data_IF_234735647408
#
_entry.id   IF_234735647408
#
_cell.length_a   1.000
_cell.length_b   1.000
_cell.length_c   1.000
_cell.angle_alpha   90.00
_cell.angle_beta   90.00
_cell.angle_gamma   90.00
#
_symmetry.space_group_name_H-M   'P 1'
#
loop_
_entity.id
_entity.type
_entity.pdbx_description
1 polymer ?
#
# COMPACT_ATOMS: atom_id res chain seq x y z
N UNK A 1 15.90 22.09 -2.39
CA UNK A 1 15.03 21.27 -4.14
C UNK A 1 13.68 19.96 -3.36
N UNK A 2 12.59 20.98 -3.52
CA UNK A 2 11.60 20.17 -2.86
C UNK A 2 10.48 20.77 -3.95
N UNK A 3 9.92 19.58 -4.87
CA UNK A 3 8.26 19.76 -5.62
C UNK A 3 8.52 18.65 -6.50
N UNK A 4 8.38 16.97 -6.39
CA UNK A 4 7.74 16.61 -7.33
C UNK A 4 6.66 15.57 -6.29
N UNK A 5 5.90 16.71 -5.50
CA UNK A 5 4.45 16.08 -5.83
C UNK A 5 3.86 16.08 -7.41
N UNK A 6 4.07 14.96 -7.69
CA UNK A 6 3.51 14.53 -9.54
C UNK A 6 1.78 14.70 -8.86
N UNK A 7 1.22 14.94 -10.00
CA UNK A 7 -0.16 15.51 -9.92
C UNK A 7 -1.00 13.71 -9.75
N UNK A 8 -1.15 13.10 -8.46
CA UNK A 8 -1.98 12.27 -8.17
C UNK A 8 -2.93 12.07 -9.61
N UNK A 9 -3.63 13.29 -10.08
CA UNK A 9 -5.05 13.12 -10.67
C UNK A 9 -4.05 12.37 -12.00
N UNK A 10 -3.00 13.00 -12.35
CA UNK A 10 -2.76 12.50 -13.78
C UNK A 10 -2.15 10.87 -13.90
N UNK A 11 -1.75 10.06 -12.31
CA UNK A 11 -1.74 8.85 -11.93
C UNK A 11 -2.90 7.61 -12.18
N UNK A 12 -3.73 8.90 -11.34
CA UNK A 12 -5.21 8.08 -11.43
C UNK A 12 -5.98 8.24 -13.09
N UNK A 13 -5.71 9.34 -13.38
CA UNK A 13 -6.28 9.09 -15.20
C UNK A 13 -5.87 8.30 -15.85
N UNK A 14 -4.27 7.89 -15.64
CA UNK A 14 -3.50 7.06 -16.30
C UNK A 14 -4.06 5.56 -16.20
N UNK A 15 -4.20 5.62 -14.92
CA UNK A 15 -4.71 4.12 -14.67
C UNK A 15 -6.42 3.94 -15.14
N UNK A 16 -7.20 4.77 -14.85
CA UNK A 16 -8.61 4.90 -15.60
C UNK A 16 -8.48 4.66 -17.00
N UNK A 17 -7.03 5.29 -17.40
CA UNK A 17 -7.24 4.61 -19.45
C UNK A 17 -7.07 3.37 -19.51
N UNK A 18 -5.64 2.13 -18.44
CA UNK A 18 -5.39 1.44 -18.73
C UNK A 18 -6.76 0.10 -18.14
N UNK A 19 -7.83 0.55 -16.76
CA UNK A 19 -8.76 -0.02 -17.27
C UNK A 19 -9.83 -0.28 -17.90
N UNK A 20 -9.66 0.84 -18.94
CA UNK A 20 -10.36 1.22 -20.01
C UNK A 20 -10.13 -0.10 -20.92
N UNK A 21 -8.79 0.05 -21.57
CA UNK A 21 -8.15 -0.84 -22.49
C UNK A 21 -8.31 -2.14 -22.50
N UNK A 22 -8.68 -2.65 -21.56
CA UNK A 22 -8.70 -3.99 -21.17
C UNK A 22 -8.86 -4.82 -19.69
N UNK A 23 -9.54 -3.74 -18.91
CA UNK A 23 -9.69 -4.23 -17.34
C UNK A 23 -11.05 -4.84 -17.13
N UNK A 24 -11.04 -5.63 -16.28
CA UNK A 24 -12.54 -6.60 -16.02
C UNK A 24 -13.53 -5.37 -15.98
N UNK A 25 -14.65 -6.23 -16.40
CA UNK A 25 -15.64 -5.06 -16.57
C UNK A 25 -16.07 -4.63 -15.22
N UNK A 26 -16.69 -3.85 -14.46
CA UNK A 26 -17.76 -3.69 -13.38
C UNK A 26 -16.50 -3.14 -12.32
N UNK A 27 -15.31 -2.53 -13.26
CA UNK A 27 -14.02 -2.33 -12.58
C UNK A 27 -13.59 -1.29 -11.93
N UNK A 28 -13.74 -0.13 -10.67
CA UNK A 28 -13.18 0.60 -10.57
C UNK A 28 -11.27 0.90 -10.48
N UNK A 29 -10.93 2.22 -10.33
CA UNK A 29 -10.03 2.65 -10.04
C UNK A 29 -10.09 3.38 -8.66
N UNK A 30 -9.32 3.19 -7.97
CA UNK A 30 -9.64 4.13 -6.53
C UNK A 30 -8.16 5.21 -6.48
N UNK A 31 -8.38 5.76 -4.99
CA UNK A 31 -6.99 6.76 -5.32
C UNK A 31 -5.62 6.42 -4.89
N UNK A 32 -4.63 6.59 -5.81
CA UNK A 32 -3.28 6.26 -5.57
C UNK A 32 -2.94 6.66 -4.01
N UNK A 33 -2.66 5.54 -3.11
CA UNK A 33 -1.43 5.02 -2.39
C UNK A 33 -0.69 5.42 -2.07
N UNK A 34 0.36 6.38 -1.53
CA UNK A 34 2.25 5.84 -1.13
C UNK A 34 2.30 4.62 -0.55
N UNK A 35 3.36 3.87 -1.68
CA UNK A 35 3.80 3.15 -1.17
C UNK A 35 5.29 3.31 -0.38
N UNK A 36 5.91 3.69 0.49
CA UNK A 36 7.06 3.97 1.24
C UNK A 36 8.09 2.82 1.22
N UNK A 37 9.11 3.30 1.38
CA UNK A 37 10.67 2.88 1.84
C UNK A 37 10.71 2.18 3.16
N UNK A 38 11.17 1.17 3.96
CA UNK A 38 11.39 1.36 5.26
C UNK A 38 12.30 2.48 6.09
N UNK A 39 12.72 3.79 5.23
CA UNK A 39 13.35 4.98 5.80
C UNK A 39 12.12 5.56 5.10
N UNK A 40 11.10 5.55 5.45
CA UNK A 40 9.53 6.49 5.01
C UNK A 40 9.61 7.45 3.87
N UNK A 41 10.48 7.17 2.74
CA UNK A 41 10.36 7.57 1.02
C UNK A 41 9.80 7.25 0.50
N UNK A 42 9.14 8.00 -0.01
CA UNK A 42 7.83 7.52 -1.33
C UNK A 42 9.10 6.74 -2.64
N UNK A 43 8.45 5.37 -2.49
CA UNK A 43 8.98 4.53 -3.03
C UNK A 43 8.60 4.57 -4.72
N UNK A 44 7.04 4.07 -4.39
CA UNK A 44 6.15 3.87 -5.82
C UNK A 44 4.24 4.28 -5.42
N UNK A 45 3.60 4.23 -5.99
CA UNK A 45 1.87 4.34 -5.61
C UNK A 45 1.62 3.19 -6.08
N UNK A 46 0.55 2.91 -5.19
CA UNK A 46 -0.20 1.64 -5.24
C UNK A 46 -1.90 2.65 -5.70
N UNK A 47 -1.97 1.91 -6.82
CA UNK A 47 -3.51 2.32 -7.04
C UNK A 47 -4.50 1.20 -7.51
N UNK A 48 -5.04 1.00 -6.60
CA UNK A 48 -6.13 -0.24 -6.16
C UNK A 48 -7.29 0.06 -7.24
N UNK A 49 -7.43 -1.44 -7.86
CA UNK A 49 -8.76 -1.42 -8.70
C UNK A 49 -9.69 -2.31 -8.06
N UNK A 50 -10.74 -2.02 -7.85
CA UNK A 50 -11.98 -2.73 -6.97
C UNK A 50 -12.75 -3.03 -7.82
N UNK A 51 -13.54 -4.85 -7.78
CA UNK A 51 -15.05 -4.67 -8.55
C UNK A 51 -15.79 -5.55 -7.65
N UNK A 52 -16.85 -4.91 -7.66
CA UNK A 52 -18.36 -5.44 -6.42
C UNK A 52 -17.43 -5.44 -5.43
N UNK A 53 -17.68 -4.38 -4.83
CA UNK A 53 -16.62 -4.12 -3.44
C UNK A 53 -15.43 -5.24 -2.95
N UNK A 54 -14.90 -5.85 -4.22
CA UNK A 54 -14.15 -6.92 -3.59
C UNK A 54 -12.21 -5.91 -4.22
N UNK A 55 -11.27 -6.22 -3.77
CA UNK A 55 -10.12 -5.69 -4.80
C UNK A 55 -9.50 -6.77 -5.28
N UNK A 56 -10.01 -6.15 -6.96
CA UNK A 56 -9.46 -7.21 -8.13
C UNK A 56 -7.86 -7.10 -8.25
N UNK A 57 -6.78 -5.95 -7.97
CA UNK A 57 -6.04 -5.59 -8.47
C UNK A 57 -5.31 -4.38 -7.99
N UNK A 58 -4.14 -4.61 -8.33
CA UNK A 58 -4.02 -2.64 -8.54
C UNK A 58 -2.74 -2.32 -9.55
N UNK A 59 -2.79 -1.46 -10.03
CA UNK A 59 -1.73 -0.84 -10.49
C UNK A 59 -0.33 -0.08 -10.03
N UNK A 60 0.61 -0.16 -10.14
CA UNK A 60 1.67 0.45 -9.33
C UNK A 60 2.58 0.84 -10.08
N UNK A 61 3.07 2.55 -9.61
CA UNK A 61 3.49 3.50 -10.51
C UNK A 61 4.77 3.93 -9.94
N UNK A 62 6.00 4.42 -10.28
CA UNK A 62 7.20 5.35 -9.97
C UNK A 62 6.48 6.06 -9.88
N UNK A 63 7.32 7.41 -8.68
CA UNK A 63 7.03 8.55 -8.22
C UNK A 63 7.12 9.65 -9.48
N UNK A 64 7.83 9.09 -10.42
CA UNK A 64 7.95 9.59 -12.11
C UNK A 64 6.25 9.76 -12.75
N UNK A 65 5.56 8.68 -12.23
CA UNK A 65 4.32 8.28 -12.95
C UNK A 65 4.25 7.41 -14.05
N UNK A 66 5.55 6.86 -14.00
CA UNK A 66 5.68 5.80 -14.83
C UNK A 66 4.78 4.58 -14.58
N UNK A 67 4.36 3.89 -15.24
CA UNK A 67 3.66 2.53 -15.25
C UNK A 67 4.72 1.54 -14.75
N UNK A 68 4.44 1.25 -13.76
CA UNK A 68 5.48 -0.04 -12.77
C UNK A 68 5.62 -1.32 -13.35
N UNK A 69 3.91 -1.76 -12.54
CA UNK A 69 3.47 -3.11 -12.99
C UNK A 69 2.48 -3.13 -12.85
N UNK A 70 1.56 -4.34 -13.20
CA UNK A 70 -0.23 -4.55 -12.78
C UNK A 70 -0.11 -5.94 -12.44
N UNK A 71 -1.07 -6.09 -11.11
CA UNK A 71 -1.04 -7.11 -10.30
C UNK A 71 -2.80 -7.64 -9.95
N UNK A 72 -3.03 -8.64 -10.35
CA UNK A 72 -4.69 -9.43 -10.21
C UNK A 72 -4.73 -10.39 -8.44
N UNK A 73 -5.61 -10.05 -7.86
CA UNK A 73 -5.43 -11.08 -6.46
C UNK A 73 -6.71 -12.35 -7.35
N UNK A 74 -6.19 -13.37 -6.22
CA UNK A 74 -6.91 -14.42 -6.91
C UNK A 74 -8.05 -14.35 -5.49
N UNK A 75 -9.18 -14.44 -5.47
CA UNK A 75 -10.39 -14.67 -4.88
C UNK A 75 -11.09 -13.20 -4.16
N UNK A 76 -11.65 -13.29 -3.27
CA UNK A 76 -13.02 -12.47 -2.88
C UNK A 76 -12.47 -11.83 -1.51
N UNK A 77 -11.62 -10.94 -1.80
CA UNK A 77 -11.44 -10.13 -0.86
C UNK A 77 -11.78 -8.78 -0.22
N UNK A 78 -12.93 -8.49 0.53
CA UNK A 78 -13.59 -7.22 0.47
C UNK A 78 -12.48 -5.92 0.34
N UNK A 79 -12.84 -5.25 -0.53
CA UNK A 79 -11.56 -3.74 -0.37
C UNK A 79 -11.71 -3.12 0.85
N UNK A 80 -12.46 -2.86 1.39
CA UNK A 80 -12.62 -2.75 3.17
C UNK A 80 -11.86 -3.18 4.14
N UNK A 81 -11.20 -4.34 3.69
CA UNK A 81 -10.38 -4.55 4.60
C UNK A 81 -9.01 -4.84 4.37
N UNK A 82 -9.03 -4.36 2.82
CA UNK A 82 -7.57 -4.39 2.74
C UNK A 82 -7.10 -2.64 2.43
N UNK A 83 -8.03 -1.41 2.42
CA UNK A 83 -7.57 -0.43 2.20
C UNK A 83 -8.18 0.66 3.00
N UNK A 84 -8.99 -0.12 4.43
CA UNK A 84 -9.24 0.45 5.44
C UNK A 84 -8.09 0.11 6.69
N UNK A 85 -6.87 0.93 6.50
CA UNK A 85 -5.48 0.62 7.85
C UNK A 85 -6.01 0.73 9.05
N UNK A 86 -7.60 1.27 9.22
CA UNK A 86 -7.87 1.32 10.82
C UNK A 86 -8.50 0.31 10.69
N UNK A 87 -9.45 -0.62 10.39
CA UNK A 87 -9.32 -2.10 10.37
C UNK A 87 -8.22 -3.19 10.64
N UNK A 88 -7.00 -2.39 10.15
CA UNK A 88 -5.76 -3.83 10.31
C UNK A 88 -5.14 -3.56 11.40
N UNK A 89 -5.74 -2.77 12.55
CA UNK A 89 -4.36 -3.05 13.70
C UNK A 89 -5.14 -2.46 14.62
N UNK A 90 -5.16 -3.59 15.44
CA UNK A 90 -5.73 -3.36 16.89
C UNK A 90 -4.36 -3.54 17.88
N UNK A 91 -4.06 -2.30 18.59
CA UNK A 91 -2.78 -2.38 19.53
C UNK A 91 -3.42 -3.10 21.47
N UNK A 92 -2.42 -3.54 21.61
CA UNK A 92 -2.22 -4.59 22.65
C UNK A 92 -3.19 -2.63 23.72
N UNK A 93 -3.11 -2.92 24.86
CA UNK A 93 -3.27 -2.02 25.93
C UNK A 93 -1.74 -1.26 26.66
N UNK A 94 -0.89 -2.27 26.50
CA UNK A 94 0.15 -1.77 26.75
C UNK A 94 1.42 -0.62 25.42
N UNK A 95 1.20 -0.76 24.27
CA UNK A 95 1.10 -0.14 23.18
C UNK A 95 0.32 0.39 22.45
N UNK A 96 0.78 1.34 21.73
CA UNK A 96 0.24 2.52 20.99
C UNK A 96 0.81 2.15 19.37
N UNK A 97 -0.91 2.14 18.66
CA UNK A 97 -0.14 2.00 17.18
C UNK A 97 -0.12 3.41 16.56
N UNK A 98 1.12 3.82 15.88
CA UNK A 98 1.01 4.57 14.80
C UNK A 98 -0.09 4.38 13.72
N UNK A 99 -0.10 5.79 12.87
CA UNK A 99 -0.47 5.77 11.67
C UNK A 99 -0.22 4.58 10.35
N UNK A 100 -0.67 2.95 9.91
CA UNK A 100 0.05 2.09 9.37
C UNK A 100 -0.15 3.29 8.13
N UNK A 101 1.00 2.92 7.13
CA UNK A 101 1.10 3.26 5.72
C UNK A 101 1.59 1.73 4.63
N UNK A 102 1.54 2.20 3.58
CA UNK A 102 1.92 0.96 2.77
C UNK A 102 3.42 1.00 2.38
N UNK A 103 4.09 0.12 2.63
CA UNK A 103 5.36 -0.77 2.15
C UNK A 103 6.33 -1.80 1.81
N UNK A 104 6.96 -2.83 1.76
CA UNK A 104 6.89 -3.87 1.32
C UNK A 104 8.49 -4.19 2.15
N UNK A 105 7.91 -6.19 2.56
CA UNK A 105 8.91 -6.32 3.44
C UNK A 105 10.45 -6.47 2.71
N UNK A 106 11.27 -6.42 2.44
CA UNK A 106 12.59 -6.24 1.84
C UNK A 106 12.20 -6.88 0.31
N UNK A 107 11.73 -7.08 0.05
CA UNK A 107 11.58 -7.07 -1.75
C UNK A 107 10.18 -6.56 -2.28
N UNK A 108 10.59 -5.24 -3.22
CA UNK A 108 9.66 -4.29 -3.79
C UNK A 108 8.38 -4.73 -4.32
N UNK A 109 8.37 -6.34 -4.86
CA UNK A 109 7.28 -6.87 -5.32
C UNK A 109 6.01 -7.27 -4.51
N UNK A 110 6.73 -7.51 -3.11
CA UNK A 110 5.58 -7.97 -2.20
C UNK A 110 5.03 -6.11 -0.96
N UNK A 111 4.04 -5.94 -1.25
CA UNK A 111 3.39 -4.81 -1.18
C UNK A 111 2.63 -5.53 0.16
N UNK A 112 2.82 -4.42 1.42
CA UNK A 112 2.45 -5.00 2.87
C UNK A 112 2.63 -3.63 3.62
N UNK A 113 0.89 -4.24 4.25
CA UNK A 113 0.61 -2.57 5.12
C UNK A 113 2.02 -2.57 6.67
N UNK A 114 3.11 -1.36 6.59
CA UNK A 114 3.76 -1.09 8.08
C UNK A 114 3.18 -0.21 9.04
N UNK A 115 3.00 -1.51 10.46
CA UNK A 115 2.93 -0.35 11.07
C UNK A 115 3.00 0.12 12.26
N UNK A 116 3.49 1.11 12.97
CA UNK A 116 4.49 2.04 13.90
C UNK A 116 3.94 1.12 15.43
N UNK A 117 4.78 0.41 16.39
CA UNK A 117 4.35 0.10 17.24
C UNK A 117 4.90 0.86 18.28
N UNK A 118 4.60 1.65 19.46
CA UNK A 118 5.22 2.72 20.18
C UNK A 118 4.97 2.06 21.64
N UNK A 119 5.85 1.82 22.32
CA UNK A 119 6.60 0.83 23.70
C UNK A 119 7.40 1.71 24.65
N UNK A 120 6.72 2.72 25.59
CA UNK A 120 7.46 3.94 26.07
C UNK A 120 8.26 4.99 24.85
N UNK A 121 9.26 4.55 25.23
CA UNK A 121 10.27 5.93 23.98
C UNK A 121 10.51 5.03 22.85
N UNK A 122 10.76 3.44 22.71
CA UNK A 122 10.85 2.76 21.46
C UNK A 122 9.58 2.24 20.67
N UNK A 123 10.42 2.98 19.57
CA UNK A 123 9.37 2.57 18.34
C UNK A 123 9.56 1.64 17.75
N UNK A 124 9.03 0.79 17.19
CA UNK A 124 8.96 -0.21 16.27
C UNK A 124 8.47 -0.95 15.11
N UNK A 125 8.86 -1.03 14.05
CA UNK A 125 7.87 -1.75 12.70
C UNK A 125 7.20 -3.06 12.84
N UNK A 126 6.63 -3.29 12.52
CA UNK A 126 5.18 -4.51 12.25
C UNK A 126 5.17 -4.40 10.62
N UNK A 127 4.96 -5.75 10.08
CA UNK A 127 4.22 -5.94 8.99
C UNK A 127 2.95 -6.58 9.05
N UNK A 128 1.70 -6.17 8.30
CA UNK A 128 0.46 -6.70 8.03
C UNK A 128 0.34 -7.44 6.63
N UNK A 129 0.11 -8.57 6.25
CA UNK A 129 -0.01 -9.12 5.10
C UNK A 129 -1.95 -9.58 5.43
N UNK A 130 -2.41 -8.93 4.86
CA UNK A 130 -3.96 -9.62 5.67
C UNK A 130 -3.77 -10.17 6.83
N UNK A 131 -4.36 -11.29 7.57
CA UNK A 131 -4.38 -11.81 8.73
C UNK A 131 -3.16 -12.08 9.55
N UNK A 132 -2.06 -11.81 8.86
CA UNK A 132 -0.35 -12.46 9.37
C UNK A 132 0.26 -11.22 9.69
N UNK A 133 0.74 -11.23 10.89
CA UNK A 133 1.54 -10.01 11.57
C UNK A 133 2.90 -10.48 11.94
N UNK A 134 3.61 -10.01 11.44
CA UNK A 134 5.40 -10.19 11.60
C UNK A 134 6.47 -9.24 11.27
N UNK A 135 7.08 -9.43 12.39
CA UNK A 135 8.49 -8.02 12.42
C UNK A 135 8.87 -7.84 10.90
N UNK A 136 9.68 -6.57 10.81
CA UNK A 136 10.72 -6.11 9.88
C UNK A 136 11.92 -7.17 9.63
N UNK A 137 12.11 -7.72 8.85
CA UNK A 137 13.48 -8.51 8.72
C UNK A 137 14.35 -7.25 9.07
N UNK A 138 15.77 -8.42 10.01
CA UNK A 138 16.81 -7.26 10.10
C UNK A 138 17.62 -6.34 9.24
N UNK A 139 17.55 -7.43 7.92
CA UNK A 139 18.52 -6.72 7.15
C UNK A 139 17.67 -5.50 5.80
N UNK A 140 16.35 -4.84 6.54
CA UNK A 140 15.37 -4.43 6.21
C UNK A 140 15.08 -2.73 7.45
N UNK A 141 15.75 -2.53 8.18
CA UNK A 141 15.93 -1.69 9.28
C UNK A 141 16.99 -0.69 8.73
N UNK A 142 16.46 0.43 8.24
CA UNK A 142 17.20 1.87 8.37
C UNK A 142 18.87 1.67 9.29
N UNK A 143 19.88 1.83 8.52
CA UNK A 143 21.57 1.72 9.36
C UNK A 143 21.66 2.87 10.23
#
# INVERSE_FOLDING_TARGET
>A
MIRQVQDVQAILSFAQGLLREGGPENSAVESPIEVRSPEGMLHSWFVPVTSDGTIAGFYEFLPDGKFLRFSLYRGDQAYSDWLSPEKLVHCSRDERCGKPFLSYDGSPARIVWAVPLIRGEKETLVYVAGKTVYPVPVDARPQ
#
